data_IF_303985718941
#
_entry.id   IF_303985718941
#
_cell.length_a   1.000
_cell.length_b   1.000
_cell.length_c   1.000
_cell.angle_alpha   90.00
_cell.angle_beta   90.00
_cell.angle_gamma   90.00
#
_symmetry.space_group_name_H-M   'P 1'
#
loop_
_entity.id
_entity.type
_entity.pdbx_description
1 polymer ?
#
# COMPACT_ATOMS: atom_id res chain seq x y z
N UNK A 1 3.72 12.88 1.41
CA UNK A 1 2.95 11.39 0.84
C UNK A 1 1.52 11.42 1.13
N UNK A 2 1.30 10.52 1.49
CA UNK A 2 -0.39 10.08 1.86
C UNK A 2 -0.86 11.10 2.72
N UNK A 3 -0.26 11.33 3.85
CA UNK A 3 -0.68 12.62 5.28
C UNK A 3 -1.10 13.70 4.33
N UNK A 4 0.11 14.38 3.84
CA UNK A 4 0.32 15.46 3.22
C UNK A 4 -0.89 15.42 1.92
N UNK A 5 -1.30 14.41 1.63
CA UNK A 5 -2.25 14.69 0.42
C UNK A 5 -3.85 14.82 0.90
N UNK A 6 -4.14 13.85 2.21
CA UNK A 6 -4.82 13.90 2.40
C UNK A 6 -5.26 15.16 3.46
N UNK A 7 -4.93 15.46 4.10
CA UNK A 7 -4.78 17.32 4.36
C UNK A 7 -5.38 18.14 2.98
N UNK A 8 -4.52 18.16 2.30
CA UNK A 8 -4.29 18.87 1.36
C UNK A 8 -5.81 18.98 0.33
N UNK A 9 -6.68 17.53 0.30
CA UNK A 9 -7.92 17.31 -0.28
C UNK A 9 -9.05 17.54 1.16
N UNK A 10 -8.61 17.94 2.00
CA UNK A 10 -9.49 17.80 3.13
C UNK A 10 -10.33 16.55 3.89
N UNK A 11 -9.44 15.55 3.16
CA UNK A 11 -9.79 14.74 3.70
C UNK A 11 -9.32 13.58 5.09
N UNK A 12 -10.32 13.54 6.11
CA UNK A 12 -9.93 12.76 7.14
C UNK A 12 -9.30 11.12 7.47
N UNK A 13 -8.02 11.03 7.64
CA UNK A 13 -7.94 9.68 7.97
C UNK A 13 -8.92 8.72 8.26
N UNK A 14 -8.95 7.20 8.00
CA UNK A 14 -9.65 6.25 8.44
C UNK A 14 -8.86 5.57 9.18
N UNK A 15 -9.58 5.61 10.39
CA UNK A 15 -9.45 4.52 11.35
C UNK A 15 -9.43 3.58 11.05
N UNK A 16 -8.21 2.57 11.29
CA UNK A 16 -8.54 0.87 11.00
C UNK A 16 -8.58 0.51 12.32
N UNK A 17 -9.28 -0.31 12.81
CA UNK A 17 -8.85 -1.49 13.67
C UNK A 17 -8.08 -2.51 13.38
N UNK A 18 -6.78 -2.28 13.72
CA UNK A 18 -5.56 -3.22 13.27
C UNK A 18 -5.85 -4.37 13.85
N UNK A 19 -6.40 -4.57 15.05
CA UNK A 19 -6.58 -6.57 15.69
C UNK A 19 -5.75 -7.36 15.33
N UNK A 20 -6.28 -7.85 14.04
CA UNK A 20 -5.74 -9.15 13.07
C UNK A 20 -4.30 -8.68 12.48
N UNK A 21 -3.41 -7.97 12.77
CA UNK A 21 -2.26 -7.86 12.41
C UNK A 21 -1.00 -8.09 13.14
N UNK A 22 -1.07 -8.04 14.52
CA UNK A 22 -0.46 -8.18 15.30
C UNK A 22 0.80 -9.00 15.62
N UNK A 23 0.60 -10.36 14.65
CA UNK A 23 1.69 -11.23 14.36
C UNK A 23 2.05 -11.33 13.10
N UNK A 24 2.11 -9.99 11.84
CA UNK A 24 2.77 -10.02 10.88
C UNK A 24 4.09 -10.21 10.52
N UNK A 25 4.72 -11.28 10.13
CA UNK A 25 6.09 -11.08 9.69
C UNK A 25 6.57 -9.94 8.73
N UNK A 26 7.90 -9.44 9.70
CA UNK A 26 8.05 -7.93 8.41
C UNK A 26 8.44 -8.37 7.43
N UNK A 27 8.92 -9.50 6.76
CA UNK A 27 9.22 -9.38 4.92
C UNK A 27 7.72 -9.86 4.16
N UNK A 28 6.98 -9.58 4.77
CA UNK A 28 5.26 -9.80 4.10
C UNK A 28 5.17 -8.62 4.31
N UNK A 29 4.87 -7.59 4.97
CA UNK A 29 4.78 -6.34 5.00
C UNK A 29 5.41 -5.40 4.00
N UNK A 30 6.90 -5.57 4.29
CA UNK A 30 7.73 -5.29 3.40
C UNK A 30 7.81 -5.39 1.79
N UNK A 31 7.21 -6.74 1.50
CA UNK A 31 7.02 -7.28 0.30
C UNK A 31 5.59 -6.25 -0.67
N UNK A 32 4.22 -6.44 0.03
CA UNK A 32 3.41 -6.27 -0.69
C UNK A 32 3.68 -4.45 -0.31
N UNK A 33 4.58 -3.50 0.47
CA UNK A 33 4.98 -2.15 0.25
C UNK A 33 5.88 -2.23 -1.01
N UNK A 34 7.05 -2.88 -0.73
CA UNK A 34 7.97 -2.58 -2.25
C UNK A 34 6.87 -2.76 -3.42
N UNK A 35 6.11 -4.14 -3.59
CA UNK A 35 5.56 -4.42 -4.81
C UNK A 35 4.31 -3.06 -4.83
N UNK A 36 3.85 -2.57 -4.17
CA UNK A 36 2.56 -1.63 -4.25
C UNK A 36 3.31 -0.17 -5.16
N UNK A 37 4.70 -0.12 -4.35
CA UNK A 37 5.15 0.99 -4.65
C UNK A 37 5.27 0.82 -6.49
N UNK A 38 6.06 0.03 -6.82
CA UNK A 38 6.94 0.00 -8.42
C UNK A 38 4.88 -0.50 -9.21
N UNK A 39 3.72 -0.16 -8.66
CA UNK A 39 2.49 0.10 -9.13
C UNK A 39 2.15 1.19 -9.66
N UNK A 40 2.67 1.69 -8.49
CA UNK A 40 2.69 3.55 -8.57
C UNK A 40 3.07 4.15 -9.81
N UNK A 41 4.23 3.76 -10.40
CA UNK A 41 4.67 4.42 -11.58
C UNK A 41 3.16 4.13 -12.63
N UNK A 42 2.34 3.01 -12.61
CA UNK A 42 1.08 3.04 -13.54
C UNK A 42 0.15 4.21 -13.32
N UNK A 43 -0.37 4.46 -12.02
CA UNK A 43 -1.16 5.09 -11.21
C UNK A 43 -0.63 6.61 -11.32
N UNK A 44 0.39 6.81 -11.77
CA UNK A 44 1.73 7.81 -11.87
C UNK A 44 1.45 8.72 -12.84
N UNK A 45 1.41 7.59 -14.00
CA UNK A 45 0.77 8.40 -15.44
C UNK A 45 -0.52 8.57 -15.29
N UNK A 46 -1.73 7.80 -15.25
CA UNK A 46 -2.98 7.84 -14.65
C UNK A 46 -3.18 9.34 -14.20
N UNK A 47 -2.87 9.58 -12.71
CA UNK A 47 -3.08 10.64 -12.57
C UNK A 47 -2.18 11.94 -13.08
N UNK A 48 -1.19 12.00 -13.69
CA UNK A 48 -0.69 12.85 -14.65
C UNK A 48 -2.03 12.94 -15.76
N UNK A 49 -2.54 12.69 -16.04
CA UNK A 49 -3.48 12.67 -17.08
C UNK A 49 -4.56 13.12 -17.07
N UNK A 50 -4.97 13.03 -15.67
CA UNK A 50 -6.39 13.47 -15.01
C UNK A 50 -6.58 15.51 -14.86
N UNK A 51 -8.15 15.22 -15.50
CA UNK A 51 -8.71 16.50 -15.36
C UNK A 51 -9.23 16.47 -13.96
N UNK A 52 -9.53 15.93 -13.09
CA UNK A 52 -10.17 15.87 -11.90
C UNK A 52 -10.07 16.98 -10.98
N UNK A 53 -10.10 17.82 -10.60
CA UNK A 53 -9.39 18.76 -9.48
C UNK A 53 -8.72 18.12 -8.21
N UNK A 54 -10.10 17.51 -7.93
CA UNK A 54 -9.43 16.40 -6.48
C UNK A 54 -8.25 15.38 -6.56
N UNK A 55 -8.12 14.67 -7.72
CA UNK A 55 -7.36 13.89 -8.36
C UNK A 55 -5.75 14.26 -8.45
N UNK A 56 -6.12 15.48 -9.40
CA UNK A 56 -4.80 16.56 -9.11
C UNK A 56 -3.90 16.93 -8.35
N UNK A 57 -5.29 16.74 -6.71
CA UNK A 57 -4.34 17.55 -5.79
C UNK A 57 -3.76 16.45 -4.97
N UNK A 58 -3.66 15.41 -4.97
CA UNK A 58 -2.97 14.09 -4.85
C UNK A 58 -1.69 13.95 -5.33
N UNK A 59 -0.81 14.90 -5.19
CA UNK A 59 0.55 15.23 -5.68
C UNK A 59 1.41 14.83 -5.13
N UNK A 60 1.63 14.28 -3.11
CA UNK A 60 2.67 14.01 -2.60
C UNK A 60 2.95 13.30 -2.60
N UNK A 61 1.96 11.83 -2.88
CA UNK A 61 2.33 10.96 -2.90
C UNK A 61 2.97 10.25 -4.20
N UNK A 62 2.30 10.82 -5.08
CA UNK A 62 2.45 10.05 -6.77
C UNK A 62 4.26 10.87 -7.47
N UNK A 63 4.12 11.78 -6.58
CA UNK A 63 5.71 12.61 -6.85
C UNK A 63 7.00 12.13 -5.73
N UNK A 64 6.65 10.90 -4.93
CA UNK A 64 7.36 10.66 -4.35
C UNK A 64 8.63 9.81 -5.11
N UNK A 65 10.03 9.82 -4.55
CA UNK A 65 11.05 9.10 -6.16
C UNK A 65 10.88 7.24 -5.42
N UNK A 66 11.05 6.89 -6.46
CA UNK A 66 11.66 5.19 -6.80
C UNK A 66 12.28 5.36 -5.73
N UNK A 67 11.99 4.19 -5.09
CA UNK A 67 13.28 3.49 -3.92
C UNK A 67 13.75 2.21 -4.51
N UNK A 68 14.50 1.91 -5.57
CA UNK A 68 15.07 0.84 -6.07
C UNK A 68 15.66 -0.08 -4.86
N UNK A 69 16.31 0.22 -4.11
CA UNK A 69 17.63 0.13 -3.28
C UNK A 69 16.18 -0.83 -2.39
N UNK A 70 15.47 -0.35 -1.68
CA UNK A 70 14.39 -0.71 -0.83
C UNK A 70 13.61 -2.02 -1.42
N UNK A 71 13.41 -1.80 -2.68
CA UNK A 71 12.92 -3.54 -3.26
C UNK A 71 13.69 -4.39 -3.50
N UNK A 72 15.37 -3.93 -3.80
CA UNK A 72 16.51 -5.33 -3.53
C UNK A 72 16.11 -5.75 -2.59
N UNK A 73 16.39 -4.86 -1.28
CA UNK A 73 17.01 -5.57 -0.18
C UNK A 73 15.72 -6.64 0.35
N UNK A 74 14.69 -5.69 -0.08
CA UNK A 74 13.16 -7.34 -0.05
C UNK A 74 13.69 -8.74 -0.44
N UNK A 75 14.44 -8.31 -1.83
CA UNK A 75 14.15 -9.59 -2.99
C UNK A 75 15.48 -10.48 -1.72
N UNK A 76 16.53 -9.65 -1.39
CA UNK A 76 17.79 -10.18 -1.09
C UNK A 76 17.28 -10.83 0.32
N UNK A 77 16.70 -10.23 1.34
CA UNK A 77 16.41 -11.45 1.99
C UNK A 77 15.19 -12.19 2.42
N UNK A 78 14.17 -11.82 1.35
CA UNK A 78 13.43 -13.13 0.96
C UNK A 78 14.56 -14.32 0.48
N UNK A 79 15.46 -14.09 -0.34
CA UNK A 79 16.26 -15.17 -0.92
C UNK A 79 16.78 -16.05 -0.04
N UNK A 80 17.18 -15.11 1.19
CA UNK A 80 17.54 -16.23 2.58
C UNK A 80 16.30 -17.04 3.37
N UNK A 81 15.41 -17.07 2.94
CA UNK A 81 14.38 -18.05 3.57
C UNK A 81 14.16 -19.19 2.71
N UNK A 82 14.56 -20.07 3.86
CA UNK A 82 14.66 -21.48 2.92
C UNK A 82 13.09 -21.92 2.71
N UNK A 83 13.20 -22.35 1.78
CA UNK A 83 11.68 -22.83 0.68
C UNK A 83 11.03 -23.66 2.02
N UNK A 84 9.73 -23.85 1.70
CA UNK A 84 9.26 -24.79 2.55
C UNK A 84 9.46 -24.53 4.11
N UNK A 85 10.33 -23.69 4.83
CA UNK A 85 10.33 -23.44 6.46
C UNK A 85 8.85 -22.82 6.64
N UNK A 86 8.56 -23.10 8.25
CA UNK A 86 7.16 -22.48 8.75
C UNK A 86 7.47 -21.05 8.36
N UNK A 87 8.74 -20.43 8.63
CA UNK A 87 8.46 -19.25 8.19
C UNK A 87 8.57 -19.12 6.97
N UNK A 88 8.90 -19.37 5.67
CA UNK A 88 8.51 -19.03 4.48
C UNK A 88 6.86 -19.25 4.45
N UNK A 89 5.85 -20.22 4.90
CA UNK A 89 4.66 -20.83 4.90
C UNK A 89 4.10 -19.13 5.44
N UNK A 90 4.68 -18.50 6.89
CA UNK A 90 4.16 -17.82 7.38
C UNK A 90 3.98 -16.66 6.38
N UNK A 91 5.03 -15.91 6.08
CA UNK A 91 5.42 -15.14 4.95
C UNK A 91 4.16 -14.83 3.96
N UNK A 92 4.43 -15.93 3.64
CA UNK A 92 2.89 -16.12 2.20
C UNK A 92 1.89 -16.20 3.21
N UNK A 93 1.31 -16.46 3.91
CA UNK A 93 0.05 -16.62 4.53
C UNK A 93 -0.44 -15.10 5.34
N UNK A 94 0.57 -14.59 5.79
CA UNK A 94 0.24 -12.78 6.11
C UNK A 94 0.51 -11.64 4.86
N UNK A 95 1.26 -12.24 3.97
CA UNK A 95 1.55 -11.73 2.34
C UNK A 95 -0.28 -11.84 2.24
N UNK A 96 -0.75 -12.93 1.72
CA UNK A 96 -2.89 -13.11 1.92
C UNK A 96 -2.89 -12.19 2.39
N UNK A 97 -3.23 -12.20 3.94
CA UNK A 97 -3.85 -11.00 5.05
C UNK A 97 -3.96 -9.67 4.47
N UNK A 98 -2.54 -9.39 4.50
CA UNK A 98 -2.26 -7.72 4.03
C UNK A 98 -2.82 -7.29 2.64
N UNK A 99 -2.97 -8.67 1.67
CA UNK A 99 -3.91 -7.83 -0.05
C UNK A 99 -5.44 -7.96 0.78
N UNK A 100 -5.61 -9.25 2.08
CA UNK A 100 -7.35 -9.39 1.96
C UNK A 100 -7.75 -7.81 2.34
N UNK A 101 -7.08 -7.47 3.61
CA UNK A 101 -7.16 -5.83 4.20
C UNK A 101 -7.89 -4.98 3.20
N UNK A 102 -6.54 -4.97 2.26
CA UNK A 102 -6.67 -3.99 1.20
C UNK A 102 -8.09 -3.90 0.45
N UNK A 103 -8.39 -5.45 -0.20
CA UNK A 103 -9.69 -5.60 -0.67
C UNK A 103 -10.80 -5.19 0.35
N UNK A 104 -11.20 -5.76 1.63
CA UNK A 104 -11.91 -5.35 2.60
C UNK A 104 -12.03 -3.62 2.88
N UNK A 105 -10.89 -2.69 2.93
CA UNK A 105 -10.92 -1.79 3.01
C UNK A 105 -11.84 -0.71 1.58
N UNK A 106 -11.16 -1.39 0.41
CA UNK A 106 -11.76 -0.53 -0.76
C UNK A 106 -12.65 -0.99 -0.81
N UNK A 107 -13.68 -1.81 -0.71
CA UNK A 107 -14.92 -2.47 -0.57
C UNK A 107 -16.18 -1.21 0.24
N UNK A 108 -15.41 -1.16 1.73
CA UNK A 108 -16.14 -0.63 2.34
C UNK A 108 -16.47 0.74 1.95
N UNK A 109 -15.27 1.68 1.42
CA UNK A 109 -14.89 2.49 1.14
C UNK A 109 -16.09 2.98 -0.55
N UNK A 110 -15.52 2.21 -1.04
CA UNK A 110 -16.96 2.24 -2.26
C UNK A 110 -18.18 2.07 -2.24
N UNK A 111 -18.69 1.43 -1.32
CA UNK A 111 -19.69 1.03 -0.86
C UNK A 111 -20.56 2.35 -0.07
N UNK A 112 -19.46 2.97 0.59
CA UNK A 112 -19.68 4.78 1.61
C UNK A 112 -18.56 5.15 1.10
N UNK A 113 -18.98 6.29 0.11
CA UNK A 113 -17.90 6.81 -0.26
C UNK A 113 -17.85 8.25 0.57
N UNK A 114 -17.15 8.44 1.14
CA UNK A 114 -17.08 9.60 1.47
C UNK A 114 -17.75 10.68 0.88
N UNK A 115 -18.88 11.72 2.17
CA UNK A 115 -19.35 12.75 1.31
C UNK A 115 -18.71 13.51 1.13
N UNK A 116 -18.67 14.12 -0.45
CA UNK A 116 -18.18 15.22 -1.34
C UNK A 116 -18.62 16.41 -0.31
N UNK A 117 -17.42 17.29 0.25
CA UNK A 117 -17.74 18.30 1.08
C UNK A 117 -17.73 19.52 0.48
#
# INVERSE_FOLDING_TARGET
GLRTDLNSMKQSPFLLELAALDQIDPLAAKYVLGGSRMGTKVLRQRWLQSTDPIVCDAKAYFTLPSNPIFWREVCDALSQVKTGSIRAEKIVADTKQIFALFVSTYHHTMMHPAKAS
#
